data_IF_859263877833
#
_entry.id   IF_859263877833
#
_cell.length_a   1.000
_cell.length_b   1.000
_cell.length_c   1.000
_cell.angle_alpha   90.00
_cell.angle_beta   90.00
_cell.angle_gamma   90.00
#
_symmetry.space_group_name_H-M   'P 1'
#
loop_
_entity.id
_entity.type
_entity.pdbx_description
1 polymer ?
#
# COMPACT_ATOMS: atom_id res chain seq x y z
N UNK A 1 -6.62 -13.97 2.55
CA UNK A 1 -5.82 -14.08 2.68
C UNK A 1 -4.94 -15.20 2.59
N UNK A 2 -4.90 -16.33 2.03
CA UNK A 2 -4.20 -17.31 1.27
C UNK A 2 -4.38 -16.97 0.19
N UNK A 3 -5.19 -16.62 -0.47
CA UNK A 3 -5.68 -16.41 -1.68
C UNK A 3 -4.93 -15.54 -2.20
N UNK A 4 -4.56 -13.80 -1.62
CA UNK A 4 -4.15 -13.04 -2.17
C UNK A 4 -2.79 -12.96 -2.35
N UNK A 5 -1.75 -13.62 -1.11
CA UNK A 5 -0.36 -14.43 -1.19
C UNK A 5 0.11 -15.16 -2.01
N UNK A 6 -1.28 -16.00 -2.71
CA UNK A 6 -0.94 -16.97 -3.98
C UNK A 6 -1.10 -16.48 -5.68
N UNK A 7 -1.54 -15.39 -5.29
CA UNK A 7 -1.78 -13.82 -6.75
C UNK A 7 -0.33 -13.40 -6.56
N UNK A 8 -0.10 -12.81 -5.30
CA UNK A 8 1.30 -11.79 -4.96
C UNK A 8 2.59 -12.87 -5.92
N UNK A 9 2.41 -14.36 -4.86
CA UNK A 9 3.87 -15.43 -6.03
C UNK A 9 3.40 -15.30 -7.34
N UNK A 10 2.17 -15.70 -7.67
CA UNK A 10 1.86 -15.25 -9.38
C UNK A 10 2.15 -14.13 -9.70
N UNK A 11 2.41 -12.96 -9.40
CA UNK A 11 2.75 -11.95 -10.09
C UNK A 11 4.32 -11.54 -9.43
N UNK A 12 5.04 -12.23 -8.82
CA UNK A 12 6.11 -12.16 -8.99
C UNK A 12 6.69 -13.51 -9.74
N UNK A 13 6.27 -13.61 -10.43
CA UNK A 13 6.73 -14.96 -11.59
C UNK A 13 6.82 -16.14 -11.08
N UNK A 14 6.07 -16.02 -9.93
CA UNK A 14 6.47 -17.40 -8.71
C UNK A 14 7.86 -17.42 -7.77
N UNK A 15 8.94 -16.30 -8.20
CA UNK A 15 9.94 -16.11 -7.60
C UNK A 15 9.75 -15.04 -6.47
N UNK A 16 9.08 -15.30 -5.10
CA UNK A 16 9.41 -14.66 -4.12
C UNK A 16 10.23 -15.08 -3.68
N UNK A 17 11.04 -16.06 -4.04
CA UNK A 17 12.41 -16.46 -3.23
C UNK A 17 11.95 -16.87 -1.43
N UNK A 18 10.68 -17.51 -1.74
CA UNK A 18 10.02 -18.11 0.15
C UNK A 18 9.53 -19.13 0.03
N UNK A 19 10.69 -19.61 0.67
CA UNK A 19 10.03 -21.38 1.41
C UNK A 19 10.03 -20.79 3.39
N UNK A 20 8.94 -20.95 4.06
CA UNK A 20 8.96 -21.08 5.54
C UNK A 20 8.84 -20.21 6.09
N UNK A 21 7.96 -18.79 5.05
CA UNK A 21 7.94 -17.35 5.20
C UNK A 21 6.71 -17.02 6.96
N UNK A 22 7.38 -16.61 7.44
CA UNK A 22 6.82 -16.01 8.77
C UNK A 22 6.06 -14.18 8.10
N UNK A 23 4.96 -14.34 7.61
CA UNK A 23 4.27 -12.86 7.57
C UNK A 23 3.69 -12.35 8.59
N UNK A 24 4.28 -11.17 8.66
CA UNK A 24 3.77 -10.00 9.44
C UNK A 24 2.93 -9.26 9.14
N UNK A 25 1.69 -9.21 9.93
CA UNK A 25 0.51 -8.18 9.18
C UNK A 25 0.31 -6.65 10.09
N UNK A 26 1.05 -5.51 9.33
CA UNK A 26 0.39 -4.35 9.75
C UNK A 26 -0.53 -3.89 9.19
N UNK A 27 -1.45 -3.46 10.27
CA UNK A 27 -2.60 -3.07 9.80
C UNK A 27 -3.87 -2.94 10.49
N UNK A 28 -4.03 -1.44 10.53
CA UNK A 28 -4.90 -1.05 10.97
C UNK A 28 -6.17 -0.48 9.56
N UNK A 29 -7.20 -0.76 10.18
CA UNK A 29 -8.61 0.43 9.45
C UNK A 29 -8.52 1.45 9.47
N UNK A 30 -8.87 2.00 8.54
CA UNK A 30 -8.76 3.87 8.64
C UNK A 30 -7.10 3.88 8.34
N UNK A 31 -6.24 3.43 8.56
CA UNK A 31 -5.02 3.76 8.10
C UNK A 31 -4.51 4.64 7.04
N UNK A 32 -3.93 6.29 7.34
CA UNK A 32 -3.79 6.54 6.34
C UNK A 32 -2.36 7.30 6.89
N UNK A 33 -1.67 7.88 5.39
CA UNK A 33 -0.45 8.29 5.19
C UNK A 33 0.03 9.29 6.11
N UNK A 34 -0.87 10.65 6.42
CA UNK A 34 -0.49 11.48 6.87
C UNK A 34 -0.56 11.34 8.35
N UNK A 35 -1.18 10.20 8.79
CA UNK A 35 -1.55 9.84 10.68
C UNK A 35 -1.14 8.56 10.77
N UNK A 36 0.17 8.19 9.85
CA UNK A 36 0.77 6.76 10.33
C UNK A 36 2.23 7.23 11.34
N UNK A 37 1.26 6.20 12.71
CA UNK A 37 2.26 6.32 13.29
C UNK A 37 3.64 5.86 13.39
N UNK A 38 4.42 6.93 13.63
CA UNK A 38 6.27 6.30 13.41
C UNK A 38 6.13 5.20 14.46
N UNK A 39 5.86 4.62 15.43
CA UNK A 39 5.86 3.63 16.10
C UNK A 39 5.13 2.78 15.41
N UNK A 40 4.65 2.34 14.30
CA UNK A 40 3.88 1.19 13.02
C UNK A 40 5.40 1.00 12.40
N UNK A 41 5.89 2.30 12.00
CA UNK A 41 6.68 1.78 11.18
C UNK A 41 8.33 1.19 11.68
N UNK A 42 8.28 2.08 12.58
CA UNK A 42 9.51 1.04 13.86
C UNK A 42 9.29 -0.55 13.82
N UNK A 43 7.88 -0.40 14.29
CA UNK A 43 8.08 -2.01 14.72
C UNK A 43 7.97 -2.73 13.68
N UNK A 44 7.51 -2.15 12.19
CA UNK A 44 7.16 -2.90 10.89
C UNK A 44 8.86 -3.14 10.39
N UNK A 45 9.32 -2.17 10.12
CA UNK A 45 11.45 -2.09 10.67
C UNK A 45 11.73 -3.13 11.33
N UNK A 46 11.79 -3.13 12.69
CA UNK A 46 12.48 -3.96 13.39
C UNK A 46 11.89 -5.43 13.02
N UNK A 47 11.49 -6.19 12.50
CA UNK A 47 11.00 -7.63 11.90
C UNK A 47 11.91 -7.61 10.89
N UNK A 48 12.90 -7.11 10.59
CA UNK A 48 14.10 -7.13 9.72
C UNK A 48 13.48 -8.34 8.38
N UNK A 49 12.43 -7.63 8.35
CA UNK A 49 11.36 -8.49 6.71
C UNK A 49 12.70 -7.78 5.61
N UNK A 50 12.73 -8.20 4.64
CA UNK A 50 13.72 -8.20 3.40
C UNK A 50 12.34 -7.48 2.35
N UNK A 51 11.33 -7.75 2.70
CA UNK A 51 10.24 -7.48 0.97
C UNK A 51 8.78 -6.64 2.34
N UNK A 52 8.61 -5.78 1.57
CA UNK A 52 7.22 -5.23 1.73
C UNK A 52 6.23 -5.00 0.88
N UNK A 53 4.94 -4.85 1.55
CA UNK A 53 4.07 -4.48 0.60
C UNK A 53 3.28 -3.96 0.82
N UNK A 54 3.04 -2.52 0.61
CA UNK A 54 2.52 -1.39 0.87
C UNK A 54 0.75 -1.03 0.35
N UNK A 55 -0.18 -1.53 0.59
CA UNK A 55 -1.43 -0.91 0.67
C UNK A 55 -2.20 -0.02 1.08
N UNK A 56 -1.94 0.98 1.12
CA UNK A 56 -2.20 3.06 1.81
C UNK A 56 -2.44 3.72 0.66
N UNK A 57 -2.92 4.79 1.10
CA UNK A 57 -3.32 6.38 0.67
C UNK A 57 -5.04 6.05 0.24
N UNK A 58 -5.51 4.73 0.06
CA UNK A 58 -7.39 5.03 0.16
C UNK A 58 -7.79 6.13 0.70
N UNK A 59 -7.66 5.91 2.23
CA UNK A 59 -8.09 6.39 2.98
C UNK A 59 -7.72 7.56 3.43
N UNK A 60 -6.51 8.41 2.79
CA UNK A 60 -6.44 10.00 2.56
C UNK A 60 -7.44 10.91 1.71
N UNK A 61 -8.07 9.73 0.77
CA UNK A 61 -8.66 11.00 -0.14
C UNK A 61 -9.90 11.12 0.55
N UNK A 62 -9.73 12.65 0.52
CA UNK A 62 -11.49 13.61 0.79
C UNK A 62 -11.33 14.65 0.09
N UNK A 63 -12.43 15.30 0.33
CA UNK A 63 -12.96 16.51 -0.67
C UNK A 63 -11.81 17.43 -0.79
N UNK A 64 -10.58 17.63 -0.16
CA UNK A 64 -9.96 18.60 0.24
C UNK A 64 -8.67 18.00 -0.14
N UNK A 65 -8.11 16.64 -0.07
CA UNK A 65 -7.28 16.32 -0.04
C UNK A 65 -6.65 16.54 -1.86
N UNK A 66 -5.31 16.45 -1.99
CA UNK A 66 -4.54 16.37 -3.74
C UNK A 66 -3.83 15.39 -3.74
N UNK A 67 -4.21 14.75 -5.32
CA UNK A 67 -3.96 13.09 -5.47
C UNK A 67 -1.84 13.36 -5.53
N UNK A 68 -1.46 14.22 -5.75
CA UNK A 68 -0.02 14.57 -5.85
C UNK A 68 0.79 14.51 -4.00
N UNK A 69 -0.64 14.96 -3.50
CA UNK A 69 0.25 15.12 -1.74
C UNK A 69 0.07 13.54 -1.35
N UNK A 70 -0.80 12.96 -1.77
CA UNK A 70 -0.74 11.14 -1.23
C UNK A 70 0.02 10.57 -2.01
N UNK A 71 0.40 10.54 -2.75
CA UNK A 71 1.41 10.35 -4.02
C UNK A 71 2.95 10.79 -2.95
N UNK A 72 2.99 11.55 -2.94
CA UNK A 72 4.47 12.06 -2.08
C UNK A 72 4.45 11.57 -1.14
N UNK A 73 3.72 11.02 -0.01
CA UNK A 73 4.02 10.74 1.37
C UNK A 73 3.69 8.80 1.00
N UNK A 74 3.46 8.75 0.09
CA UNK A 74 3.75 7.33 -0.43
C UNK A 74 4.85 6.93 -0.84
N UNK A 75 5.36 7.53 -2.01
CA UNK A 75 6.87 7.44 -2.58
C UNK A 75 7.39 7.92 -0.82
N UNK A 76 7.20 8.91 -0.01
CA UNK A 76 8.17 9.10 1.02
C UNK A 76 8.38 7.51 1.98
N UNK A 77 7.17 6.83 2.53
CA UNK A 77 7.03 5.59 2.82
C UNK A 77 8.22 4.63 2.50
N UNK A 78 7.55 4.76 1.26
CA UNK A 78 8.29 3.58 0.50
C UNK A 78 10.40 3.76 0.73
N UNK A 79 11.03 5.28 0.30
CA UNK A 79 11.64 5.25 0.60
C UNK A 79 12.22 4.66 2.59
N UNK A 80 11.39 5.57 3.36
CA UNK A 80 12.25 5.02 4.61
C UNK A 80 12.11 3.79 4.90
N UNK A 81 11.59 2.34 4.17
CA UNK A 81 11.26 1.20 4.22
C UNK A 81 12.36 0.47 3.73
N UNK A 82 13.09 1.60 2.21
CA UNK A 82 13.98 0.53 1.64
C UNK A 82 15.42 1.14 2.00
N UNK A 83 15.23 2.64 2.77
CA UNK A 83 16.61 3.67 3.47
C UNK A 83 17.05 2.45 4.59
N UNK A 84 15.65 1.78 5.58
CA UNK A 84 16.04 0.79 6.29
C UNK A 84 16.59 -0.50 5.71
N UNK A 85 16.76 -0.96 4.78
CA UNK A 85 17.26 -2.23 4.59
C UNK A 85 15.98 -3.04 3.67
N UNK A 86 15.24 -2.82 3.46
CA UNK A 86 14.38 -3.70 2.95
C UNK A 86 14.66 -3.96 1.53
N UNK A 87 15.06 -4.58 0.91
CA UNK A 87 15.39 -5.26 -0.37
C UNK A 87 14.48 -5.02 -1.28
N UNK A 88 13.29 -4.56 -1.37
CA UNK A 88 12.46 -4.94 -2.29
C UNK A 88 10.80 -4.54 -1.71
N UNK A 89 10.48 -3.26 -1.76
CA UNK A 89 8.96 -2.17 -1.21
C UNK A 89 8.30 -2.46 -2.72
N UNK A 90 7.30 -3.17 -2.70
CA UNK A 90 6.35 -3.01 -3.55
C UNK A 90 4.51 -2.41 -2.87
N UNK A 91 4.12 -1.79 -4.12
CA UNK A 91 3.03 -0.53 -3.95
C UNK A 91 1.77 -0.98 -4.42
N UNK A 92 0.70 -0.92 -3.88
CA UNK A 92 -0.79 -1.64 -4.78
C UNK A 92 -1.26 0.02 -4.79
N UNK A 93 -2.02 -0.58 -6.46
CA UNK A 93 -3.22 0.29 -6.19
C UNK A 93 -3.75 0.66 -5.39
N UNK A 94 -4.31 1.77 -5.45
CA UNK A 94 -6.00 2.44 -4.78
C UNK A 94 -6.68 1.60 -5.33
N UNK A 95 -7.29 0.70 -4.81
CA UNK A 95 -8.93 0.04 -5.04
C UNK A 95 -10.27 0.96 -4.89
N UNK A 96 -11.34 0.63 -5.94
CA UNK A 96 -12.17 1.08 -5.61
C UNK A 96 -13.03 1.13 -4.31
N UNK A 97 -13.47 1.88 -3.73
CA UNK A 97 -14.77 1.36 -2.45
C UNK A 97 -16.10 1.65 -2.60
N UNK A 98 -16.89 1.14 -1.80
CA UNK A 98 -18.31 1.04 -1.96
C UNK A 98 -19.11 2.31 -1.48
N UNK A 99 -18.54 2.20 -0.09
CA UNK A 99 -19.01 3.35 1.24
C UNK A 99 -18.28 4.52 1.07
N UNK A 100 -19.34 5.70 1.22
CA UNK A 100 -18.65 7.09 0.96
C UNK A 100 -19.19 7.95 2.58
N UNK A 101 -20.12 7.24 3.01
CA UNK A 101 -20.40 7.89 4.48
C UNK A 101 -20.09 8.17 5.09
N UNK A 102 -18.70 7.56 5.99
CA UNK A 102 -17.35 7.90 6.92
C UNK A 102 -16.41 9.12 6.32
N UNK A 103 -16.93 9.49 5.25
CA UNK A 103 -16.14 11.19 4.83
C UNK A 103 -16.93 12.10 4.14
N UNK A 104 -17.46 13.22 5.11
CA UNK A 104 -18.43 13.76 4.57
C UNK A 104 -18.16 14.57 3.56
N UNK A 105 -19.03 15.10 2.71
CA UNK A 105 -18.27 15.63 1.09
C UNK A 105 -17.86 14.44 0.01
N UNK A 106 -17.42 13.56 0.27
CA UNK A 106 -16.63 12.58 -1.02
C UNK A 106 -17.75 11.89 -1.35
N UNK A 107 -17.60 12.70 -2.72
CA UNK A 107 -18.38 11.38 -3.80
C UNK A 107 -17.78 10.46 -4.16
N UNK A 108 -18.46 9.14 -5.11
CA UNK A 108 -18.12 8.19 -5.96
C UNK A 108 -16.96 8.37 -6.52
N UNK A 109 -17.80 9.48 -7.61
CA UNK A 109 -17.07 10.01 -8.70
C UNK A 109 -15.69 10.71 -8.20
N UNK A 110 -15.82 11.46 -6.79
CA UNK A 110 -14.68 12.98 -6.82
C UNK A 110 -13.79 11.92 -6.05
N UNK A 111 -13.97 10.37 -5.64
CA UNK A 111 -13.16 9.63 -4.90
C UNK A 111 -12.44 8.89 -6.30
N UNK A 112 -13.47 8.37 -7.19
CA UNK A 112 -12.82 7.36 -8.71
C UNK A 112 -11.89 8.67 -8.99
N UNK A 113 -12.10 9.86 -9.43
CA UNK A 113 -11.30 10.42 -10.14
C UNK A 113 -9.79 11.02 -9.04
N UNK A 114 -10.39 10.98 -8.35
CA UNK A 114 -8.43 10.84 -7.28
C UNK A 114 -7.96 9.74 -7.42
N UNK A 115 -8.73 8.86 -7.40
CA UNK A 115 -7.92 7.67 -7.20
C UNK A 115 -7.35 7.06 -8.46
N UNK A 116 -8.19 7.44 -9.74
CA UNK A 116 -7.35 7.17 -11.07
C UNK A 116 -5.77 8.33 -11.09
N UNK A 117 -6.05 9.15 -10.93
CA UNK A 117 -4.92 10.40 -10.56
C UNK A 117 -3.68 9.98 -9.73
N UNK A 118 -3.86 9.26 -8.84
CA UNK A 118 -3.04 8.96 -7.90
C UNK A 118 -2.30 7.01 -8.43
N UNK A 119 -3.18 6.58 -9.04
CA UNK A 119 -2.69 5.17 -9.65
C UNK A 119 -1.92 5.42 -10.68
N UNK A 120 -2.41 6.76 -11.45
CA UNK A 120 -1.06 6.82 -12.65
C UNK A 120 -0.15 7.75 -12.59
N UNK A 121 -0.09 7.89 -11.00
CA UNK A 121 1.21 8.82 -10.46
C UNK A 121 1.86 7.60 -10.45
N UNK A 122 1.82 6.32 -9.36
CA UNK A 122 2.10 5.42 -8.58
C UNK A 122 2.70 4.47 -10.14
N UNK A 123 1.79 4.03 -11.03
CA UNK A 123 2.29 3.57 -12.49
C UNK A 123 3.70 3.78 -13.16
N UNK A 124 3.54 5.47 -13.08
CA UNK A 124 4.42 5.95 -13.79
C UNK A 124 6.00 5.82 -12.54
N UNK A 125 5.82 5.92 -11.67
CA UNK A 125 7.14 6.07 -10.62
C UNK A 125 7.87 4.41 -10.26
N UNK A 126 6.72 3.50 -9.64
CA UNK A 126 6.90 1.94 -9.68
C UNK A 126 7.09 1.13 -10.66
N UNK A 127 6.24 1.37 -11.85
CA UNK A 127 6.19 0.34 -13.03
C UNK A 127 6.22 -1.02 -12.69
N UNK A 128 7.31 -1.57 -12.58
CA UNK A 128 7.33 -3.15 -12.24
C UNK A 128 7.16 -3.89 -10.55
N UNK A 129 7.22 -3.01 -9.96
CA UNK A 129 7.12 -2.57 -8.72
C UNK A 129 5.86 -2.42 -7.55
N UNK A 130 4.80 -2.26 -9.02
CA UNK A 130 3.00 -1.72 -8.83
C UNK A 130 2.44 -2.50 -8.73
N UNK A 131 1.80 -3.17 -8.38
CA UNK A 131 0.57 -4.19 -7.87
C UNK A 131 -0.67 -3.68 -8.27
N UNK A 132 -1.47 -4.85 -8.86
CA UNK A 132 -3.18 -4.23 -9.04
C UNK A 132 -3.81 -5.08 -8.95
N UNK A 133 -4.52 -5.33 -7.73
CA UNK A 133 -5.50 -6.24 -7.07
C UNK A 133 -6.85 -6.08 -6.90
N UNK A 134 -7.51 -6.73 -8.01
CA UNK A 134 -9.37 -6.45 -7.46
C UNK A 134 -9.96 -6.36 -6.47
N UNK A 135 -9.64 -6.82 -5.39
CA UNK A 135 -9.98 -7.46 -3.71
C UNK A 135 -9.08 -7.21 -2.43
N UNK A 136 -8.00 -6.31 -2.45
CA UNK A 136 -7.30 -5.87 -1.42
C UNK A 136 -8.45 -5.04 -0.78
N UNK A 137 -8.65 -5.10 0.47
CA UNK A 137 -8.62 -4.03 1.26
C UNK A 137 -7.66 -3.61 1.93
N UNK A 138 -7.22 -1.90 1.93
CA UNK A 138 -6.51 -1.21 2.82
C UNK A 138 -5.49 -1.90 3.83
N UNK A 139 -4.34 -2.25 3.68
CA UNK A 139 -3.29 -2.90 4.50
C UNK A 139 -1.90 -2.70 4.36
N UNK A 140 -0.90 -2.90 5.38
CA UNK A 140 0.45 -2.86 5.20
C UNK A 140 0.54 -4.32 5.49
N UNK A 141 1.32 -4.92 4.47
CA UNK A 141 1.70 -6.44 4.32
C UNK A 141 3.39 -6.00 4.56
N UNK A 142 3.95 -6.78 5.51
CA UNK A 142 5.20 -7.14 5.54
C UNK A 142 5.62 -8.69 5.59
N UNK A 143 6.59 -9.04 4.98
CA UNK A 143 6.92 -10.25 4.85
C UNK A 143 8.30 -10.58 5.09
N UNK A 144 8.55 -11.48 6.26
CA UNK A 144 10.10 -11.75 6.99
C UNK A 144 9.88 -12.94 6.19
N UNK A 145 11.23 -12.82 5.48
CA UNK A 145 11.90 -14.15 4.72
C UNK A 145 12.68 -14.92 6.38
#
# INVERSE_FOLDING_TARGET
MVADIERLRRHCDGDLCISGVNTVFFGRSGLRTDRMDQRFVRQAIATGAEFAFLHVGGNDISPTSTPRKIFERIVELVSTFKNAGMKEVWVTEIITRGNFSKVPGLTKEAYERQRIRINQLLHKKFGKHLYSSKTLSTRLTIYKI
#
